data_IF_247381588607
#
_entry.id   IF_247381588607
#
_cell.length_a   1.000
_cell.length_b   1.000
_cell.length_c   1.000
_cell.angle_alpha   90.00
_cell.angle_beta   90.00
_cell.angle_gamma   90.00
#
_symmetry.space_group_name_H-M   'P 1'
#
loop_
_entity.id
_entity.type
_entity.pdbx_description
1 polymer ?
#
# COMPACT_ATOMS: atom_id res chain seq x y z
N UNK A 1 9.26 12.30 5.18
CA UNK A 1 9.23 13.46 3.95
C UNK A 1 10.66 13.89 3.57
N UNK A 2 9.68 13.42 1.96
CA UNK A 2 11.18 14.00 1.15
C UNK A 2 11.18 14.60 0.34
N UNK A 3 11.65 15.66 -0.86
CA UNK A 3 11.49 16.28 -1.43
C UNK A 3 11.35 15.64 -3.12
N UNK A 4 12.42 14.95 -3.40
CA UNK A 4 12.88 13.92 -4.19
C UNK A 4 13.37 12.45 -4.18
N UNK A 5 12.95 11.90 -4.29
CA UNK A 5 13.08 10.12 -4.51
C UNK A 5 13.07 9.38 -5.15
N UNK A 6 14.40 8.58 -5.86
CA UNK A 6 14.46 8.26 -6.75
C UNK A 6 13.20 7.08 -7.07
N UNK A 7 13.84 5.84 -5.85
CA UNK A 7 12.78 5.06 -5.08
C UNK A 7 12.56 5.25 -3.56
N UNK A 8 11.17 4.31 -3.35
CA UNK A 8 10.42 4.13 -2.38
C UNK A 8 10.21 2.82 -2.08
N UNK A 9 11.39 2.03 -1.14
CA UNK A 9 10.81 0.56 -0.61
C UNK A 9 10.59 0.54 0.51
N UNK A 10 9.23 0.03 0.77
CA UNK A 10 8.45 -0.68 1.94
C UNK A 10 8.75 -1.63 1.86
N UNK A 11 9.11 -2.79 3.12
CA UNK A 11 9.44 -4.15 2.73
C UNK A 11 9.27 -4.36 4.34
N UNK A 12 8.53 -3.67 5.11
CA UNK A 12 8.57 -4.56 6.84
C UNK A 12 7.95 -6.03 6.88
N UNK A 13 9.11 -6.70 7.70
CA UNK A 13 8.64 -8.13 8.22
C UNK A 13 8.46 -8.49 9.97
N UNK A 14 7.24 -8.01 9.90
CA UNK A 14 7.34 -7.61 11.98
C UNK A 14 5.92 -8.16 12.19
N UNK A 15 5.63 -8.77 13.42
CA UNK A 15 4.55 -9.80 14.05
C UNK A 15 4.30 -8.55 15.39
N UNK A 16 3.36 -7.78 15.40
CA UNK A 16 2.69 -6.62 16.17
C UNK A 16 1.25 -7.02 16.61
N UNK A 17 1.19 -6.30 17.78
CA UNK A 17 0.07 -5.75 17.78
C UNK A 17 -1.03 -4.84 17.18
N UNK A 18 -0.06 -3.86 16.85
CA UNK A 18 -0.58 -2.45 16.19
C UNK A 18 0.72 -1.99 15.45
N UNK A 19 0.79 -1.61 14.01
CA UNK A 19 1.94 -1.22 13.22
C UNK A 19 1.31 0.54 12.69
N UNK A 20 1.89 1.09 12.38
CA UNK A 20 1.78 2.63 12.17
C UNK A 20 3.06 2.93 11.12
N UNK A 21 2.50 2.96 10.14
CA UNK A 21 3.51 3.70 8.97
C UNK A 21 2.65 4.70 8.10
N UNK A 22 3.84 6.03 8.04
CA UNK A 22 3.40 7.28 7.23
C UNK A 22 4.73 7.59 6.84
N UNK A 23 4.64 7.77 5.49
CA UNK A 23 5.60 8.43 4.15
C UNK A 23 5.07 9.78 3.46
N UNK A 24 5.68 10.81 2.87
CA UNK A 24 5.00 11.46 1.84
C UNK A 24 6.53 12.27 1.58
N UNK A 25 6.16 12.16 -0.16
CA UNK A 25 7.26 13.04 -0.83
C UNK A 25 6.63 13.89 -2.03
N UNK A 26 7.42 14.90 -2.34
CA UNK A 26 6.90 15.49 -3.48
C UNK A 26 6.64 15.14 -4.82
N UNK A 27 8.46 14.42 -4.69
CA UNK A 27 8.54 13.44 -6.18
C UNK A 27 8.99 12.37 -5.79
N UNK A 28 8.62 10.95 -6.67
CA UNK A 28 9.06 9.55 -6.40
C UNK A 28 9.21 9.41 -7.98
N UNK A 29 10.18 8.61 -8.31
CA UNK A 29 10.20 8.09 -9.24
C UNK A 29 9.31 7.14 -9.11
N UNK A 30 9.56 5.80 -7.93
CA UNK A 30 8.82 4.32 -7.81
C UNK A 30 8.46 4.25 -6.49
N UNK A 31 7.15 3.74 -6.42
CA UNK A 31 7.19 3.52 -4.86
C UNK A 31 6.55 2.17 -4.81
N UNK A 32 7.62 0.93 -4.09
CA UNK A 32 6.97 -0.11 -3.80
C UNK A 32 7.21 -0.62 -2.22
N UNK A 33 5.95 -1.07 -2.77
CA UNK A 33 4.90 -1.61 -0.98
C UNK A 33 5.17 -2.98 -1.28
N UNK A 34 5.63 -3.67 -0.52
CA UNK A 34 5.56 -5.22 -0.23
C UNK A 34 5.69 -5.82 1.31
N UNK A 35 5.00 -5.23 2.00
CA UNK A 35 4.62 -5.72 3.38
C UNK A 35 4.49 -7.35 3.87
N UNK A 36 5.23 -7.75 4.65
CA UNK A 36 4.86 -9.53 4.82
C UNK A 36 4.50 -9.35 6.32
N UNK A 37 3.22 -9.05 6.41
CA UNK A 37 3.56 -8.77 8.03
C UNK A 37 1.91 -9.40 9.02
N UNK A 38 2.16 -10.00 10.20
CA UNK A 38 1.16 -10.29 11.14
C UNK A 38 0.58 -9.25 11.72
N UNK A 39 -0.64 -8.73 12.06
CA UNK A 39 -0.99 -7.57 12.85
C UNK A 39 -2.47 -7.81 13.43
N UNK A 40 -2.55 -7.49 14.24
CA UNK A 40 -4.33 -7.69 14.39
C UNK A 40 -4.48 -5.68 14.04
N UNK A 41 -4.26 -4.87 14.42
CA UNK A 41 -4.33 -3.70 13.57
C UNK A 41 -3.23 -3.27 13.13
N UNK A 42 -3.24 -2.65 11.01
CA UNK A 42 -2.36 -2.11 10.34
C UNK A 42 -3.14 -0.92 10.19
N UNK A 43 -2.18 -0.03 10.24
CA UNK A 43 -2.75 1.05 9.84
C UNK A 43 -1.05 2.05 8.54
N UNK A 44 -1.46 2.17 7.35
CA UNK A 44 -0.47 2.57 6.46
C UNK A 44 -0.43 3.97 5.29
N UNK A 45 0.04 5.08 5.27
CA UNK A 45 -0.48 6.21 5.01
C UNK A 45 0.72 6.75 3.64
N UNK A 46 0.33 6.49 2.92
CA UNK A 46 1.49 7.19 1.86
C UNK A 46 0.80 8.56 1.15
N UNK A 47 1.42 9.99 0.73
CA UNK A 47 1.06 10.77 0.16
C UNK A 47 2.16 11.15 -0.83
N UNK A 48 1.93 11.41 -2.27
CA UNK A 48 2.92 11.37 -3.29
C UNK A 48 2.61 13.01 -3.61
N UNK A 49 3.22 13.80 -4.26
CA UNK A 49 2.66 14.61 -5.33
C UNK A 49 2.93 14.37 -6.58
N UNK A 50 3.94 13.92 -7.07
CA UNK A 50 4.03 13.31 -8.26
C UNK A 50 5.06 11.48 -7.95
N UNK A 51 4.22 11.01 -8.96
CA UNK A 51 4.86 9.72 -8.49
C UNK A 51 4.75 8.85 -10.10
N UNK A 52 6.20 8.01 -10.38
CA UNK A 52 6.11 7.84 -11.59
C UNK A 52 5.27 6.51 -11.95
N UNK A 53 6.03 5.10 -10.98
CA UNK A 53 4.92 3.88 -10.59
C UNK A 53 5.05 3.75 -8.92
N UNK A 54 3.43 3.49 -8.95
CA UNK A 54 3.24 3.04 -7.35
C UNK A 54 3.06 1.31 -7.65
N UNK A 55 3.72 0.53 -6.80
CA UNK A 55 3.54 -1.03 -7.07
C UNK A 55 3.46 -1.22 -5.34
N UNK A 56 2.01 -2.20 -5.14
CA UNK A 56 1.89 -2.18 -3.70
C UNK A 56 1.07 -3.64 -4.00
N UNK A 57 1.90 -4.85 -3.50
CA UNK A 57 1.84 -6.27 -3.31
C UNK A 57 1.87 -6.58 -1.47
N UNK A 58 1.00 -6.30 -0.79
CA UNK A 58 1.13 -6.87 0.79
C UNK A 58 0.28 -7.88 0.90
N UNK A 59 1.20 -8.94 1.73
CA UNK A 59 0.80 -10.21 2.03
C UNK A 59 0.68 -10.22 3.32
N UNK A 60 -0.19 -9.83 3.92
CA UNK A 60 -0.87 -9.78 5.23
C UNK A 60 -1.94 -10.53 6.34
N UNK A 61 -1.71 -11.64 7.09
CA UNK A 61 -2.82 -11.58 7.45
C UNK A 61 -3.36 -10.93 9.02
N UNK A 62 -4.30 -10.37 8.42
CA UNK A 62 -4.87 -9.16 10.07
C UNK A 62 -6.43 -9.07 10.16
N UNK A 63 -6.45 -8.71 11.10
CA UNK A 63 -7.92 -8.25 11.43
C UNK A 63 -7.98 -7.26 11.14
N UNK A 64 -7.56 -5.83 11.17
CA UNK A 64 -7.99 -5.10 10.41
C UNK A 64 -7.17 -4.16 10.02
N UNK A 65 -7.03 -4.19 8.77
CA UNK A 65 -5.88 -3.53 7.89
C UNK A 65 -6.48 -2.12 7.25
N UNK A 66 -5.82 -0.62 7.12
CA UNK A 66 -6.46 0.84 6.43
C UNK A 66 -4.78 0.92 6.10
N UNK A 67 -5.12 1.01 4.51
CA UNK A 67 -4.38 1.47 3.82
C UNK A 67 -4.65 2.77 2.84
N UNK A 68 -3.95 3.36 3.34
CA UNK A 68 -4.25 4.49 2.29
C UNK A 68 -3.03 5.24 1.43
N UNK A 69 -3.37 5.91 0.27
CA UNK A 69 -2.30 5.98 -0.80
C UNK A 69 -3.18 7.40 -1.93
N UNK A 70 -2.25 8.67 -1.23
CA UNK A 70 -3.20 10.09 -1.58
C UNK A 70 -1.32 10.28 -2.75
N UNK A 71 -2.12 10.15 -4.09
CA UNK A 71 -1.65 11.07 -4.96
C UNK A 71 -1.55 12.29 -6.31
N UNK A 72 -1.35 13.15 -6.19
CA UNK A 72 -1.83 14.23 -6.87
C UNK A 72 -1.66 13.79 -8.73
N UNK A 73 -0.71 13.20 -8.79
CA UNK A 73 0.01 13.20 -10.51
C UNK A 73 0.82 11.66 -10.22
N UNK A 74 0.29 10.55 -11.11
CA UNK A 74 1.00 9.08 -11.11
C UNK A 74 1.03 8.69 -12.53
N UNK A 75 1.96 8.01 -13.10
CA UNK A 75 2.24 7.60 -14.08
C UNK A 75 1.41 6.04 -13.84
N UNK A 76 1.67 5.22 -13.16
CA UNK A 76 0.84 4.11 -13.36
C UNK A 76 0.46 3.77 -11.76
N UNK A 77 -0.41 2.65 -11.52
CA UNK A 77 -0.30 2.37 -10.06
C UNK A 77 -1.23 0.75 -10.56
N UNK A 78 -0.09 -0.16 -9.60
CA UNK A 78 -0.54 -1.48 -9.38
C UNK A 78 -0.64 -2.05 -8.73
N UNK A 79 -1.49 -2.51 -8.02
CA UNK A 79 -2.35 -3.52 -6.46
C UNK A 79 -2.04 -4.68 -6.71
N UNK A 80 -1.86 -5.20 -6.20
CA UNK A 80 -1.80 -6.50 -6.42
C UNK A 80 -1.96 -7.65 -4.38
N UNK A 81 -2.88 -7.19 -4.17
CA UNK A 81 -2.81 -7.47 -2.52
C UNK A 81 -3.31 -9.00 -2.19
N UNK A 82 -2.35 -9.82 -1.68
CA UNK A 82 -2.56 -11.26 -1.06
C UNK A 82 -3.05 -11.34 0.27
N UNK A 83 -4.01 -11.31 0.55
CA UNK A 83 -4.47 -10.85 2.27
C UNK A 83 -5.63 -11.94 2.76
N UNK A 84 -5.55 -12.89 3.79
CA UNK A 84 -6.51 -13.40 4.55
C UNK A 84 -6.85 -12.26 5.77
N UNK A 85 -8.15 -11.56 5.63
CA UNK A 85 -8.72 -10.63 6.72
C UNK A 85 -9.97 -10.98 6.90
N UNK A 86 -10.21 -10.37 8.10
CA UNK A 86 -11.87 -10.09 8.55
C UNK A 86 -12.59 -8.61 8.34
N UNK A 87 -11.67 -7.65 8.21
CA UNK A 87 -11.76 -6.77 7.39
C UNK A 87 -10.86 -5.79 7.00
N UNK A 88 -11.08 -5.12 5.82
CA UNK A 88 -9.57 -4.27 4.94
C UNK A 88 -10.37 -3.10 4.89
N UNK A 89 -10.27 -1.99 4.76
CA UNK A 89 -10.06 -0.88 4.25
C UNK A 89 -9.36 -0.08 3.22
N UNK A 90 -9.00 0.05 2.00
CA UNK A 90 -8.20 0.65 1.03
C UNK A 90 -8.52 1.93 0.41
N UNK A 91 -8.13 2.91 0.33
CA UNK A 91 -7.97 3.78 -0.47
C UNK A 91 -7.05 3.86 -1.12
N UNK A 92 -7.40 4.51 -2.59
CA UNK A 92 -6.32 5.20 -3.60
C UNK A 92 -6.71 6.06 -4.10
N UNK A 93 -6.44 7.46 -3.86
CA UNK A 93 -6.91 8.63 -4.17
C UNK A 93 -5.30 9.35 -5.61
N UNK A 94 -6.19 9.15 -6.66
CA UNK A 94 -5.35 10.15 -7.61
C UNK A 94 -5.77 11.14 -8.26
N UNK A 95 -5.69 12.41 -8.19
CA UNK A 95 -5.91 13.16 -9.11
C UNK A 95 -5.25 13.76 -10.71
N UNK A 96 -4.57 12.58 -11.06
CA UNK A 96 -4.48 12.34 -12.66
C UNK A 96 -3.63 11.44 -12.42
N UNK A 97 -4.46 10.22 -13.09
CA UNK A 97 -3.54 8.42 -12.83
C UNK A 97 -3.20 8.51 -14.59
N UNK A 98 -2.50 7.92 -14.70
CA UNK A 98 -2.10 7.88 -16.47
C UNK A 98 -2.68 5.79 -16.93
N UNK A 99 -2.33 4.99 -15.84
CA UNK A 99 -3.12 4.07 -15.34
C UNK A 99 -3.13 3.51 -14.16
N UNK A 100 -4.07 2.79 -14.09
CA UNK A 100 -4.77 1.97 -12.89
C UNK A 100 -5.29 0.23 -12.64
N UNK A 101 -3.80 -0.22 -12.24
CA UNK A 101 -4.47 -1.71 -12.73
C UNK A 101 -4.54 -2.54 -10.86
N UNK A 102 -5.58 -2.98 -10.82
CA UNK A 102 -5.61 -3.88 -9.53
C UNK A 102 -5.96 -5.18 -9.64
N UNK A 103 -5.35 -5.73 -9.17
CA UNK A 103 -5.68 -7.72 -8.96
C UNK A 103 -5.27 -8.02 -7.57
N UNK A 104 -6.39 -8.35 -7.07
CA UNK A 104 -6.24 -9.03 -6.03
C UNK A 104 -6.35 -10.51 -5.91
N UNK A 105 -5.32 -10.90 -5.24
CA UNK A 105 -5.56 -12.36 -4.77
C UNK A 105 -6.11 -12.79 -3.70
N UNK A 106 -7.19 -13.32 -3.54
CA UNK A 106 -8.19 -13.78 -2.24
C UNK A 106 -7.67 -14.74 -2.11
N UNK A 107 -6.80 -15.75 -1.05
CA UNK A 107 -7.35 -17.33 -0.89
C UNK A 107 -8.83 -17.22 -0.42
N UNK A 108 -9.71 -17.87 -1.02
CA UNK A 108 -10.39 -18.02 -0.82
C UNK A 108 -10.33 -18.93 0.42
N UNK A 109 -11.18 -17.89 1.77
CA UNK A 109 -10.99 -18.59 2.96
C UNK A 109 -12.60 -19.36 3.20
N UNK A 110 -12.80 -20.49 2.65
CA UNK A 110 -14.46 -20.85 3.16
C UNK A 110 -14.27 -21.04 4.51
N UNK A 111 -15.30 -20.39 5.60
CA UNK A 111 -15.28 -20.59 6.72
C UNK A 111 -16.78 -21.78 6.74
N UNK A 112 -16.11 -22.99 7.75
CA UNK A 112 -17.37 -23.32 8.44
C UNK A 112 -18.65 -22.75 9.42
#
# INVERSE_FOLDING_TARGET
TCYTCGSTLVTPVEAHLLHLWKHTCYTCGTTLVTPVEAHLLHLWNHTCYTCGSTLVTPVEPHLLHLWNHTCYTCGSTLITPVEPHLSHLWNHTCHTCGSTLVTPVEPHLSHL
#
